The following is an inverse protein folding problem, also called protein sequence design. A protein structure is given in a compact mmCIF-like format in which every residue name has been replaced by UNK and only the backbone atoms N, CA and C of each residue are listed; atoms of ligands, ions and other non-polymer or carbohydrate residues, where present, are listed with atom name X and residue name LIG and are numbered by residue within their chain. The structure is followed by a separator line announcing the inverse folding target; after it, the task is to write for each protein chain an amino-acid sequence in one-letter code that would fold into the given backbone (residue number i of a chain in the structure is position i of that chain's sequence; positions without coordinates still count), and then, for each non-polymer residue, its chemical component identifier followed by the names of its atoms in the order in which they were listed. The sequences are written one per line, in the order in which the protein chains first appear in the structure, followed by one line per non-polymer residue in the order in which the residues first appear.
data_IF_637385909051
#
_entry.id   IF_637385909051
#
_cell.length_a   1.000
_cell.length_b   1.000
_cell.length_c   1.000
_cell.angle_alpha   90.00
_cell.angle_beta   90.00
_cell.angle_gamma   90.00
#
_symmetry.space_group_name_H-M   'P 1'
#
loop_
_entity.id
_entity.type
_entity.pdbx_description
1 polymer ?
#
# COMPACT_ATOMS: atom_id res chain seq x y z
N UNK A 1 17.68 28.63 0.27
CA UNK A 1 17.40 28.12 1.16
C UNK A 1 16.11 27.66 0.06
N UNK A 2 16.40 26.27 0.26
CA UNK A 2 15.12 25.36 -1.09
C UNK A 2 14.40 24.21 0.40
N UNK A 3 12.95 25.43 -0.16
CA UNK A 3 12.06 24.90 1.39
C UNK A 3 11.54 23.60 0.34
N UNK A 4 12.05 22.56 -0.07
CA UNK A 4 11.70 21.43 -0.87
C UNK A 4 11.63 20.31 0.15
N UNK A 5 10.54 19.82 0.47
CA UNK A 5 10.69 18.95 1.41
C UNK A 5 10.45 17.43 0.63
N UNK A 6 11.51 16.55 0.82
CA UNK A 6 10.89 15.71 0.13
C UNK A 6 10.51 14.00 0.79
N UNK A 7 9.17 14.20 0.51
CA UNK A 7 8.49 12.67 0.79
C UNK A 7 8.72 11.66 0.51
N UNK A 8 9.55 10.50 1.09
CA UNK A 8 9.85 9.45 0.06
C UNK A 8 8.73 8.34 0.26
N UNK A 9 7.94 7.91 -0.88
CA UNK A 9 6.95 6.80 -0.65
C UNK A 9 7.22 5.16 -0.93
N UNK A 10 7.43 4.53 0.03
CA UNK A 10 7.67 3.27 -0.02
C UNK A 10 6.28 2.21 -0.15
N UNK A 11 6.30 1.39 -1.44
CA UNK A 11 5.06 0.55 -1.13
C UNK A 11 6.21 -0.81 -1.25
N UNK A 12 6.19 -1.52 0.00
CA UNK A 12 6.83 -2.65 0.07
C UNK A 12 5.89 -3.77 -0.92
N UNK A 13 6.64 -4.46 -1.41
CA UNK A 13 6.83 -5.53 -2.14
C UNK A 13 7.64 -6.32 -1.66
N UNK A 14 7.32 -7.61 -0.89
CA UNK A 14 8.54 -7.99 -0.35
C UNK A 14 9.06 -7.22 1.03
N UNK A 15 9.62 -8.36 1.94
CA UNK A 15 9.82 -7.77 3.83
C UNK A 15 11.34 -7.45 3.73
N UNK A 16 11.77 -7.23 2.60
CA UNK A 16 13.48 -6.73 3.07
C UNK A 16 13.76 -5.41 2.84
N UNK A 17 12.99 -4.68 2.77
CA UNK A 17 13.64 -3.45 2.35
C UNK A 17 13.07 -2.34 3.57
N UNK A 18 13.11 -1.99 4.89
CA UNK A 18 12.82 -1.67 5.37
C UNK A 18 14.01 -1.10 6.60
N UNK A 19 14.69 -0.44 5.44
CA UNK A 19 15.90 0.97 6.40
C UNK A 19 15.47 2.25 6.29
N UNK A 20 16.06 2.10 8.28
CA UNK A 20 15.24 3.23 7.81
C UNK A 20 16.20 4.49 7.16
N UNK A 21 15.69 5.66 6.43
CA UNK A 21 16.31 6.92 6.01
C UNK A 21 16.71 7.87 6.98
N UNK A 22 17.96 8.80 7.10
CA UNK A 22 18.33 9.80 7.80
C UNK A 22 17.26 11.06 7.58
N UNK A 23 15.92 10.97 7.20
CA UNK A 23 14.96 12.19 7.07
C UNK A 23 14.22 12.45 8.28
N UNK A 24 13.70 13.63 8.09
CA UNK A 24 12.77 14.47 8.85
C UNK A 24 11.88 13.92 8.88
N UNK A 25 11.15 13.49 8.50
CA UNK A 25 9.83 12.99 7.37
C UNK A 25 9.83 12.00 7.59
N UNK A 26 8.64 11.21 8.21
CA UNK A 26 7.94 9.69 8.09
C UNK A 26 8.35 9.06 6.68
N UNK A 27 8.87 7.88 7.00
CA UNK A 27 8.67 6.92 5.67
C UNK A 27 7.25 6.12 5.65
N UNK A 28 6.23 6.33 4.85
CA UNK A 28 4.90 5.70 5.07
C UNK A 28 5.00 4.42 3.77
N UNK A 29 4.42 3.12 4.63
CA UNK A 29 4.71 2.07 4.06
C UNK A 29 3.22 1.64 4.17
N UNK A 30 2.83 0.73 2.89
CA UNK A 30 1.29 -0.03 3.37
C UNK A 30 2.03 -1.64 2.40
N UNK A 31 1.37 -2.19 3.29
CA UNK A 31 1.24 -3.87 2.53
C UNK A 31 0.89 -4.15 1.13
N UNK A 32 1.41 -5.35 0.71
CA UNK A 32 1.19 -5.45 -0.63
C UNK A 32 0.49 -7.00 -0.58
N UNK A 33 0.17 -7.68 -1.34
CA UNK A 33 -0.69 -8.91 -1.76
C UNK A 33 0.08 -9.93 -1.68
N UNK A 34 1.25 -9.94 -1.00
CA UNK A 34 2.18 -10.58 -0.76
C UNK A 34 2.62 -11.01 0.86
N UNK A 35 1.96 -10.22 1.08
CA UNK A 35 2.60 -9.75 2.99
C UNK A 35 1.13 -10.87 3.46
N UNK A 36 1.17 -12.09 3.69
CA UNK A 36 0.33 -12.67 4.15
C UNK A 36 0.36 -12.60 5.35
N UNK A 37 1.91 -12.49 6.24
CA UNK A 37 1.78 -11.73 8.01
C UNK A 37 1.05 -10.90 8.38
N UNK A 38 0.69 -10.17 7.45
CA UNK A 38 -0.49 -8.42 7.58
C UNK A 38 -1.41 -8.94 7.46
N UNK A 39 -2.17 -10.47 6.56
CA UNK A 39 -3.58 -10.60 6.58
C UNK A 39 -3.58 -11.68 7.04
N UNK A 40 -4.26 -11.62 8.59
CA UNK A 40 -4.72 -13.24 9.35
C UNK A 40 -5.78 -13.79 8.92
N UNK A 41 -6.84 -13.06 8.29
CA UNK A 41 -7.12 -14.35 7.30
C UNK A 41 -7.51 -14.91 6.04
N UNK A 42 -5.69 -14.92 5.61
CA UNK A 42 -5.73 -14.85 4.60
C UNK A 42 -4.11 -15.73 4.78
N UNK A 43 -3.77 -15.78 6.54
CA UNK A 43 -2.54 -16.24 7.12
C UNK A 43 -2.88 -17.95 7.33
N UNK A 44 -4.41 -17.56 8.04
CA UNK A 44 -4.49 -18.96 8.84
C UNK A 44 -4.87 -20.03 7.72
N UNK A 45 -5.34 -20.37 6.62
CA UNK A 45 -5.32 -21.29 5.65
C UNK A 45 -4.48 -21.87 5.07
N UNK A 46 -3.30 -20.95 5.23
CA UNK A 46 -1.86 -21.55 5.08
C UNK A 46 -0.67 -22.13 5.71
N UNK A 47 -1.39 -22.05 6.93
CA UNK A 47 -0.15 -22.52 8.23
C UNK A 47 -1.03 -24.12 8.21
N UNK A 48 -2.12 -24.19 7.33
CA UNK A 48 -2.97 -26.07 7.42
C UNK A 48 -2.25 -26.77 6.25
N UNK A 49 -1.71 -25.99 5.24
CA UNK A 49 -1.12 -26.70 4.38
C UNK A 49 0.12 -27.22 4.25
N UNK A 50 0.70 -27.60 4.04
CA UNK A 50 2.30 -28.92 3.73
C UNK A 50 3.31 -28.24 2.57
N UNK A 51 3.16 -26.93 2.61
CA UNK A 51 3.76 -25.95 1.72
C UNK A 51 4.54 -25.21 2.25
N UNK A 52 5.86 -24.86 2.69
CA UNK A 52 6.63 -23.86 3.17
C UNK A 52 6.68 -22.85 4.49
N UNK A 53 7.21 -23.41 5.51
CA UNK A 53 7.14 -22.68 7.00
C UNK A 53 6.85 -21.13 7.23
N UNK A 54 5.96 -20.69 6.89
CA UNK A 54 5.53 -19.12 7.70
C UNK A 54 5.68 -19.69 9.11
N UNK A 55 7.11 -19.79 9.60
CA UNK A 55 7.20 -20.29 11.04
C UNK A 55 6.92 -18.58 12.16
N UNK A 56 6.20 -17.48 11.90
CA UNK A 56 6.01 -16.73 12.65
C UNK A 56 4.14 -16.36 12.87
N UNK A 57 3.96 -16.00 14.25
CA UNK A 57 3.18 -16.15 14.65
C UNK A 57 1.56 -15.21 14.04
N UNK A 58 0.74 -15.01 13.56
CA UNK A 58 -0.46 -14.11 12.88
C UNK A 58 0.02 -12.82 14.39
N UNK A 59 0.23 -11.93 13.43
CA UNK A 59 0.21 -10.25 14.11
C UNK A 59 1.97 -10.16 14.57
N UNK A 60 2.96 -11.25 13.79
CA UNK A 60 4.47 -11.03 14.32
C UNK A 60 4.57 -9.87 13.28
N UNK A 61 4.67 -9.65 12.45
CA UNK A 61 4.64 -8.61 11.63
C UNK A 61 4.10 -7.32 11.67
N UNK A 62 2.63 -7.17 12.69
CA UNK A 62 2.46 -5.94 13.16
C UNK A 62 3.17 -5.56 14.21
N UNK A 63 3.52 -6.71 15.06
CA UNK A 63 4.32 -5.93 16.62
C UNK A 63 6.03 -5.41 15.93
N UNK A 64 6.30 -6.42 14.98
CA UNK A 64 7.69 -5.51 14.20
C UNK A 64 7.39 -4.48 13.92
N UNK A 65 6.33 -4.13 13.19
CA UNK A 65 5.71 -2.82 12.49
C UNK A 65 6.02 -1.25 13.42
N UNK A 66 5.34 -1.96 14.69
CA UNK A 66 5.14 -1.37 15.82
C UNK A 66 6.09 -0.93 16.47
N UNK A 67 7.08 -2.03 16.69
CA UNK A 67 8.55 -1.16 16.66
C UNK A 67 8.96 -0.72 16.01
N UNK A 68 8.99 -0.79 14.80
CA UNK A 68 9.77 -0.07 14.13
C UNK A 68 9.24 1.14 13.90
N UNK A 69 8.02 1.50 14.64
CA UNK A 69 7.33 3.13 14.43
C UNK A 69 8.20 4.12 15.74
N UNK A 70 8.94 3.37 16.02
CA UNK A 70 10.08 4.00 16.75
C UNK A 70 11.06 4.90 16.01
N UNK A 71 11.11 4.40 14.60
CA UNK A 71 12.53 4.63 14.11
C UNK A 71 11.82 5.17 13.03
N UNK A 72 10.88 6.29 12.25
CA UNK A 72 10.56 7.71 11.72
C UNK A 72 10.01 6.49 10.73
N UNK A 73 9.13 5.45 10.86
CA UNK A 73 8.16 4.78 10.22
C UNK A 73 7.20 4.72 10.31
N UNK A 74 6.24 4.60 9.36
CA UNK A 74 5.16 4.63 9.78
C UNK A 74 4.24 3.50 8.92
N UNK A 75 3.66 2.43 9.31
CA UNK A 75 3.11 1.69 8.69
C UNK A 75 1.08 1.84 8.27
N UNK A 76 0.82 1.86 7.45
CA UNK A 76 -0.47 2.44 7.29
C UNK A 76 -1.24 1.25 6.89
N UNK A 77 -2.60 1.09 7.40
CA UNK A 77 -3.81 0.01 7.14
C UNK A 77 -4.80 1.04 5.84
N UNK A 78 -5.85 0.28 5.62
CA UNK A 78 -6.82 0.94 4.52
C UNK A 78 -7.27 2.21 5.33
N UNK A 79 -7.00 3.38 5.10
CA UNK A 79 -7.74 4.15 5.83
C UNK A 79 -7.39 5.78 5.74
N UNK A 80 -7.61 6.88 5.71
CA UNK A 80 -7.19 8.25 6.07
C UNK A 80 -6.88 8.32 6.94
N UNK A 81 -5.24 9.25 6.87
CA UNK A 81 -4.57 9.69 8.20
C UNK A 81 -4.11 11.02 8.01
N UNK A 82 -4.38 11.80 8.82
CA UNK A 82 -3.26 13.19 8.75
C UNK A 82 -2.20 13.10 9.69
N UNK A 83 -1.00 13.75 9.09
CA UNK A 83 0.51 13.70 9.72
C UNK A 83 0.43 15.01 9.78
N UNK A 84 0.99 15.39 10.86
CA UNK A 84 1.71 16.68 11.45
C UNK A 84 2.85 16.85 10.88
N UNK A 85 3.78 17.49 10.17
CA UNK A 85 4.98 17.40 9.54
C UNK A 85 5.37 18.56 10.66
N UNK A 86 7.29 18.56 10.74
CA UNK A 86 7.95 19.37 11.38
C UNK A 86 7.89 20.81 10.96
N UNK A 87 7.16 21.26 9.83
CA UNK A 87 7.00 22.70 9.47
C UNK A 87 6.02 23.32 9.95
N UNK A 88 5.02 22.47 10.48
CA UNK A 88 3.76 22.73 10.86
C UNK A 88 2.58 22.67 10.18
N UNK A 89 2.58 22.37 8.73
CA UNK A 89 2.28 21.72 8.08
C UNK A 89 1.20 20.46 8.28
N UNK A 90 -0.31 20.18 7.79
CA UNK A 90 -0.90 18.73 8.02
C UNK A 90 -1.07 18.26 6.46
N UNK A 91 -0.17 16.75 6.66
CA UNK A 91 -0.38 15.84 5.42
C UNK A 91 -1.64 14.82 5.59
N UNK A 92 -2.79 15.13 4.70
CA UNK A 92 -3.55 14.07 4.49
C UNK A 92 -3.56 13.14 3.62
N UNK A 93 -3.34 11.86 4.33
CA UNK A 93 -2.97 10.58 3.15
C UNK A 93 -4.15 9.65 3.20
N UNK A 94 -4.33 9.04 2.01
CA UNK A 94 -5.44 8.05 2.04
C UNK A 94 -4.66 6.85 1.36
N UNK A 95 -4.63 5.81 2.33
CA UNK A 95 -3.75 4.57 2.10
C UNK A 95 -4.90 3.04 2.02
N UNK A 96 -4.60 2.25 0.82
CA UNK A 96 -5.24 1.15 0.36
C UNK A 96 -4.27 -0.17 0.28
N UNK A 97 -4.14 -0.90 0.78
CA UNK A 97 -3.23 -1.94 0.48
C UNK A 97 -4.35 -3.03 -0.64
N UNK A 98 -5.17 -2.41 -0.76
CA UNK A 98 -6.44 -3.66 -1.58
C UNK A 98 -6.19 -3.66 -3.20
N UNK A 99 -5.77 -4.90 -3.62
CA UNK A 99 -5.47 -5.15 -5.11
C UNK A 99 -6.51 -6.15 -5.17
N UNK A 100 -6.46 -5.64 -6.54
CA UNK A 100 -7.92 -6.81 -7.66
C UNK A 100 -7.46 -8.10 -8.00
N UNK A 101 -8.12 -9.13 -7.54
CA UNK A 101 -7.67 -10.82 -7.68
C UNK A 101 -9.01 -11.19 -8.32
N UNK A 102 -8.77 -12.12 -8.67
CA UNK A 102 -9.63 -13.22 -9.33
C UNK A 102 -10.89 -14.04 -8.52
N UNK A 103 -9.63 -14.52 -7.78
CA UNK A 103 -9.81 -15.74 -6.88
C UNK A 103 -9.67 -15.73 -5.32
N UNK A 104 -9.30 -14.38 -4.81
CA UNK A 104 -8.90 -14.15 -3.50
C UNK A 104 -7.55 -14.76 -2.54
N UNK A 105 -6.92 -15.56 -3.74
CA UNK A 105 -6.03 -16.47 -2.92
C UNK A 105 -4.73 -16.22 -2.67
N UNK A 106 -4.61 -14.32 -2.64
CA UNK A 106 -3.29 -13.76 -2.42
C UNK A 106 -4.03 -12.96 -0.88
N UNK A 107 -2.91 -12.30 -0.36
CA UNK A 107 -3.29 -11.68 0.75
C UNK A 107 -3.97 -9.96 0.41
N UNK A 108 -4.59 -9.46 1.14
CA UNK A 108 -5.45 -8.39 0.98
C UNK A 108 -5.60 -8.20 -0.56
N UNK A 109 -6.51 -8.66 -0.96
CA UNK A 109 -7.34 -8.50 -1.98
C UNK A 109 -9.05 -8.48 -2.32
N UNK A 110 -9.09 -8.41 -2.98
CA UNK A 110 -10.64 -7.50 -3.44
C UNK A 110 -11.00 -8.78 -4.78
N UNK A 111 -12.29 -8.83 -4.49
CA UNK A 111 -12.49 -9.60 -6.07
C UNK A 111 -12.73 -8.66 -7.06
N UNK A 112 -11.90 -8.68 -7.92
CA UNK A 112 -11.95 -8.22 -9.16
C UNK A 112 -13.77 -7.79 -10.10
N UNK A 113 -14.58 -8.47 -9.95
CA UNK A 113 -15.87 -8.38 -10.18
C UNK A 113 -16.68 -8.09 -9.29
N UNK A 114 -16.71 -7.59 -8.10
CA UNK A 114 -17.31 -7.42 -6.78
C UNK A 114 -16.88 -6.13 -6.65
N UNK A 115 -15.66 -6.09 -7.07
CA UNK A 115 -14.94 -4.53 -6.97
C UNK A 115 -14.57 -3.83 -5.17
N UNK A 116 -14.36 -3.36 -5.16
CA UNK A 116 -13.95 -2.31 -3.90
C UNK A 116 -14.43 -0.95 -3.77
N UNK A 117 -15.12 -0.42 -2.55
CA UNK A 117 -14.91 0.44 -2.33
C UNK A 117 -13.80 1.98 -1.44
N UNK A 118 -13.29 1.93 -2.44
CA UNK A 118 -12.16 2.99 -1.60
C UNK A 118 -12.96 4.40 -1.26
N UNK A 119 -12.94 4.24 0.41
CA UNK A 119 -13.52 5.54 0.97
C UNK A 119 -12.34 6.73 0.76
N UNK A 120 -12.11 6.92 -0.35
CA UNK A 120 -10.67 8.48 -0.46
C UNK A 120 -11.98 9.83 -0.32
N UNK A 121 -11.26 10.61 0.77
CA UNK A 121 -11.73 11.93 0.92
C UNK A 121 -11.70 12.59 -0.31
N UNK A 122 -13.04 13.32 -0.26
CA UNK A 122 -12.23 14.99 -1.58
C UNK A 122 -11.12 15.73 -0.81
N UNK A 123 -10.10 16.56 -1.50
CA UNK A 123 -9.31 17.12 -1.26
C UNK A 123 -8.13 16.67 -0.49
N UNK A 124 -8.17 15.44 -0.49
CA UNK A 124 -6.91 14.17 0.18
C UNK A 124 -5.70 14.76 -0.64
N UNK A 125 -4.58 15.02 -0.09
CA UNK A 125 -3.33 15.73 -0.35
C UNK A 125 -2.65 14.26 -1.46
N UNK A 126 -2.35 12.59 -0.72
CA UNK A 126 -1.69 12.26 -1.45
C UNK A 126 -2.81 10.53 -0.98
N UNK A 127 -2.60 10.04 -2.33
CA UNK A 127 -2.83 8.77 -2.36
C UNK A 127 -2.31 8.11 -2.30
N UNK A 128 -2.32 6.59 -1.35
CA UNK A 128 -1.31 5.40 -1.59
C UNK A 128 -1.85 4.40 -1.68
N UNK A 129 -1.96 3.74 -2.68
CA UNK A 129 -2.65 2.14 -2.92
C UNK A 129 -1.69 1.42 -3.70
N UNK A 130 -1.50 0.01 -3.42
CA UNK A 130 -0.97 -1.07 -3.50
C UNK A 130 -1.11 -1.09 -5.03
N UNK A 131 -2.30 -1.58 -5.85
CA UNK A 131 -2.29 -1.49 -7.22
C UNK A 131 -2.67 -0.57 -7.75
N UNK A 132 -2.04 -0.58 -8.92
CA UNK A 132 -2.43 0.79 -10.06
C UNK A 132 -3.79 1.17 -10.64
N UNK A 133 -4.29 2.22 -11.08
CA UNK A 133 -5.54 3.01 -11.49
C UNK A 133 -5.53 2.06 -12.77
N UNK A 134 -6.20 1.80 -13.30
CA UNK A 134 -6.41 0.99 -14.68
C UNK A 134 -6.22 2.09 -15.78
N UNK A 135 -5.30 1.50 -16.44
CA UNK A 135 -5.22 2.12 -18.05
C UNK A 135 -3.99 3.36 -17.78
N UNK A 136 -2.93 3.63 -16.43
CA UNK A 136 -1.68 4.68 -16.52
C UNK A 136 -1.09 3.98 -16.43
N UNK A 137 -0.69 2.74 -16.64
CA UNK A 137 0.65 2.04 -16.41
C UNK A 137 0.98 0.98 -17.65
N UNK A 138 -0.12 1.00 -18.81
CA UNK A 138 -0.11 0.05 -19.53
C UNK A 138 -0.59 -1.36 -19.65
N UNK A 139 -0.38 -2.17 -20.46
CA UNK A 139 -1.37 -3.13 -20.44
C UNK A 139 -0.70 -4.58 -19.90
N UNK A 140 -1.04 -5.38 -19.17
CA UNK A 140 -0.91 -6.48 -18.73
C UNK A 140 -0.30 -7.41 -19.40
N UNK A 141 0.29 -8.67 -19.11
CA UNK A 141 0.80 -9.98 -19.75
C UNK A 141 -0.20 -10.25 -20.60
N UNK A 142 -0.98 -10.03 -20.96
CA UNK A 142 -2.29 -10.41 -21.30
C UNK A 142 -2.64 -8.95 -22.82
N UNK A 143 -1.89 -8.33 -22.85
CA UNK A 143 -2.26 -7.15 -23.58
C UNK A 143 -3.71 -6.37 -23.00
N UNK A 144 -4.03 -6.73 -21.94
CA UNK A 144 -5.28 -6.03 -21.23
C UNK A 144 -4.79 -4.70 -20.50
N UNK A 145 -5.51 -3.82 -20.88
CA UNK A 145 -5.15 -2.60 -19.85
C UNK A 145 -4.98 -3.04 -18.18
N UNK A 146 -3.63 -2.69 -17.33
CA UNK A 146 -3.47 -3.36 -16.29
C UNK A 146 -4.16 -2.31 -15.24
N UNK A 147 -4.32 -2.76 -13.99
CA UNK A 147 -4.94 -1.70 -13.00
C UNK A 147 -5.95 -2.07 -12.73
N UNK A 148 -6.72 -0.97 -11.61
CA UNK A 148 -8.34 -1.44 -11.08
C UNK A 148 -8.78 -0.37 -11.48
N UNK A 149 -10.57 -0.40 -11.85
CA UNK A 149 -11.46 0.39 -12.46
C UNK A 149 -11.76 1.07 -11.14
N UNK A 150 -11.97 0.50 -10.24
CA UNK A 150 -12.41 0.95 -8.76
C UNK A 150 -11.35 1.83 -8.44
N UNK A 151 -9.95 2.11 -8.64
CA UNK A 151 -8.91 2.77 -7.65
C UNK A 151 -9.04 4.09 -9.46
N UNK A 152 -9.44 3.79 -9.98
CA UNK A 152 -9.67 4.56 -11.41
C UNK A 152 -10.72 5.66 -10.75
N UNK A 153 -11.93 5.01 -10.69
CA UNK A 153 -12.95 5.72 -10.21
C UNK A 153 -12.72 6.78 -9.01
N UNK A 154 -12.35 6.18 -7.71
CA UNK A 154 -12.17 6.88 -6.85
C UNK A 154 -10.84 8.32 -6.83
N UNK A 155 -10.13 7.56 -7.82
CA UNK A 155 -8.82 8.69 -7.70
C UNK A 155 -9.73 10.07 -9.16
N UNK A 156 -10.32 9.55 -9.83
CA UNK A 156 -11.08 10.63 -10.55
C UNK A 156 -12.27 11.61 -9.52
N UNK A 157 -12.72 10.76 -9.09
CA UNK A 157 -13.65 11.92 -8.09
C UNK A 157 -13.17 12.21 -7.18
N UNK A 158 -11.97 12.04 -6.21
CA UNK A 158 -11.48 12.77 -4.73
C UNK A 158 -10.12 14.05 -5.47
N UNK A 159 -9.80 13.49 -6.54
CA UNK A 159 -8.46 14.29 -7.43
C UNK A 159 -7.73 14.97 -6.12
N UNK A 160 -7.10 13.75 -5.53
CA UNK A 160 -6.34 13.81 -5.00
C UNK A 160 -4.67 14.65 -5.91
N UNK A 161 -3.43 15.48 -4.96
CA UNK A 161 -2.41 16.00 -5.54
C UNK A 161 -1.42 15.29 -6.16
N UNK A 162 -1.04 13.86 -5.23
CA UNK A 162 -0.47 12.99 -6.32
C UNK A 162 -1.04 11.53 -5.23
N UNK A 163 -0.82 10.43 -6.48
CA UNK A 163 -1.34 9.56 -6.35
C UNK A 163 0.27 8.58 -6.65
N UNK A 164 0.37 7.95 -5.52
CA UNK A 164 1.69 6.78 -5.59
C UNK A 164 0.97 5.80 -6.10
N UNK A 165 1.14 4.65 -6.24
CA UNK A 165 1.10 3.09 -6.55
C UNK A 165 2.14 2.40 -6.44
N UNK A 166 1.84 0.73 -6.49
CA UNK A 166 3.45 -0.18 -6.64
C UNK A 166 2.23 -1.08 -7.25
N UNK A 167 2.55 -2.56 -7.03
CA UNK A 167 2.06 -3.91 -7.67
C UNK A 167 2.50 -4.20 -9.16
N UNK A 168 3.03 -3.25 -9.95
CA UNK A 168 3.73 -3.91 -10.86
C UNK A 168 5.39 -4.28 -10.93
N UNK A 169 5.69 -5.64 -10.89
CA UNK A 169 7.08 -5.77 -11.03
C UNK A 169 7.93 -5.28 -11.90
N UNK A 170 7.42 -4.96 -13.04
CA UNK A 170 7.99 -4.38 -14.48
C UNK A 170 8.10 -2.61 -14.58
N UNK A 171 7.19 -1.98 -13.56
CA UNK A 171 6.96 -0.74 -13.56
C UNK A 171 7.82 0.27 -12.25
N UNK A 172 8.39 1.27 -12.74
CA UNK A 172 9.58 1.98 -11.99
C UNK A 172 9.03 1.80 -10.52
N UNK A 173 9.11 1.69 -9.60
CA UNK A 173 8.78 1.98 -8.19
C UNK A 173 9.37 0.71 -6.86
N UNK A 174 10.55 0.10 -7.54
CA UNK A 174 11.21 -0.60 -6.36
C UNK A 174 12.29 0.24 -5.76
#
# INVERSE_FOLDING_TARGET
MDTRVKTKFLILSDTDCCKPTKHTIPDLFIAGNHDFTLDPLAFLPKTTSSQGVFQAPAGAATSLLESASSENIIFLDEGTRTLALANGALLTVYASPYSPSRDNSMALTHNRKKGHTFKIPKEVDVVITHSPPRGILGKDSNSKQAGCDCIYDAIATARPKLHCFGHIHEGWGG
#
